data_IF_867145286695
#
_entry.id   IF_867145286695
#
_cell.length_a   1.000
_cell.length_b   1.000
_cell.length_c   1.000
_cell.angle_alpha   90.00
_cell.angle_beta   90.00
_cell.angle_gamma   90.00
#
_symmetry.space_group_name_H-M   'P 1'
#
loop_
_entity.id
_entity.type
_entity.pdbx_description
1 polymer ?
#
# COMPACT_ATOMS: atom_id res chain seq x y z
N UNK A 1 50.08 -54.92 -8.92
CA UNK A 1 50.15 -53.46 -8.24
C UNK A 1 48.94 -52.46 -7.36
N UNK A 2 49.55 -52.73 -6.12
CA UNK A 2 48.90 -52.54 -4.87
C UNK A 2 48.25 -50.94 -4.59
N UNK A 3 46.83 -51.22 -4.10
CA UNK A 3 46.26 -50.49 -4.46
C UNK A 3 45.39 -50.45 -2.78
N UNK A 4 45.60 -49.06 -2.32
CA UNK A 4 45.77 -48.85 -0.85
C UNK A 4 44.34 -48.36 -0.32
N UNK A 5 43.89 -49.09 0.91
CA UNK A 5 42.62 -48.35 1.11
C UNK A 5 43.03 -47.38 1.87
N UNK A 6 42.19 -46.18 2.24
CA UNK A 6 42.10 -45.51 3.45
C UNK A 6 40.69 -45.47 3.77
N UNK A 7 40.57 -45.77 5.18
CA UNK A 7 39.49 -45.60 6.11
C UNK A 7 39.46 -44.15 6.33
N UNK A 8 38.16 -43.67 6.19
CA UNK A 8 37.99 -42.00 6.62
C UNK A 8 37.27 -42.79 8.06
N UNK A 9 37.10 -42.23 9.48
CA UNK A 9 36.96 -42.43 10.34
C UNK A 9 35.99 -40.62 10.26
N UNK A 10 34.93 -41.13 10.25
CA UNK A 10 33.92 -39.98 10.70
C UNK A 10 33.33 -38.82 12.28
N UNK A 11 34.01 -38.16 12.05
CA UNK A 11 33.61 -36.97 13.24
C UNK A 11 32.25 -36.33 12.96
N UNK A 12 31.13 -36.99 13.80
CA UNK A 12 29.66 -36.42 13.86
C UNK A 12 30.34 -35.23 15.02
N UNK A 13 29.93 -34.43 13.92
CA UNK A 13 29.94 -32.62 14.93
C UNK A 13 28.57 -32.49 14.90
N UNK A 14 27.79 -32.40 16.09
CA UNK A 14 26.48 -32.09 16.31
C UNK A 14 25.85 -30.31 15.82
N UNK A 15 25.82 -30.49 14.91
CA UNK A 15 25.02 -28.60 13.81
C UNK A 15 23.39 -28.60 15.13
N UNK A 16 23.73 -27.85 16.05
CA UNK A 16 22.61 -27.12 17.17
C UNK A 16 21.73 -26.41 16.14
N UNK A 17 20.93 -26.52 15.23
CA UNK A 17 20.31 -25.65 14.08
C UNK A 17 19.75 -25.07 14.97
N UNK A 18 20.25 -23.60 15.32
CA UNK A 18 19.27 -22.37 16.09
C UNK A 18 18.37 -21.97 14.72
N UNK A 19 17.21 -22.22 14.93
CA UNK A 19 16.09 -22.33 14.32
C UNK A 19 15.52 -20.81 14.08
N UNK A 20 15.59 -19.88 13.22
CA UNK A 20 15.07 -18.74 13.44
C UNK A 20 13.45 -19.00 14.03
N UNK A 21 13.20 -18.15 15.28
CA UNK A 21 11.74 -18.16 15.57
C UNK A 21 10.72 -17.52 14.39
N UNK A 22 10.52 -18.34 13.86
CA UNK A 22 8.90 -18.61 12.92
C UNK A 22 7.79 -17.81 13.99
N UNK A 23 7.26 -16.59 13.55
CA UNK A 23 5.93 -16.32 14.12
C UNK A 23 5.55 -17.29 13.85
N UNK A 24 4.73 -18.27 14.52
CA UNK A 24 3.84 -19.60 14.75
C UNK A 24 2.43 -18.52 14.57
N UNK A 25 1.91 -18.37 12.80
CA UNK A 25 0.56 -18.27 13.19
C UNK A 25 0.04 -19.53 13.08
N UNK A 26 -0.61 -20.18 14.08
CA UNK A 26 -0.84 -21.38 14.49
C UNK A 26 -2.05 -21.73 12.75
N UNK A 27 -1.45 -23.07 12.19
CA UNK A 27 -2.12 -23.34 10.73
C UNK A 27 -2.95 -23.48 10.89
N UNK A 28 -4.75 -22.86 10.24
CA UNK A 28 -5.85 -22.85 10.38
C UNK A 28 -6.49 -24.43 9.50
N UNK A 29 -7.22 -25.63 10.33
CA UNK A 29 -7.75 -26.25 9.76
C UNK A 29 -8.43 -26.08 8.32
N UNK A 30 -7.85 -26.70 7.23
CA UNK A 30 -8.37 -26.11 5.59
C UNK A 30 -9.13 -24.82 5.54
N UNK A 31 -8.21 -23.77 5.65
CA UNK A 31 -8.41 -22.67 4.88
C UNK A 31 -9.70 -22.09 4.39
N UNK A 32 -10.25 -23.20 3.58
CA UNK A 32 -11.70 -23.04 2.49
C UNK A 32 -12.47 -23.17 3.16
N UNK A 33 -12.89 -23.62 4.26
CA UNK A 33 -13.95 -23.59 5.31
C UNK A 33 -14.65 -23.00 5.88
N UNK A 34 -13.51 -21.74 6.88
CA UNK A 34 -14.01 -20.70 7.95
C UNK A 34 -14.06 -19.47 6.92
N UNK A 35 -15.17 -19.45 6.76
CA UNK A 35 -15.57 -17.58 6.20
C UNK A 35 -16.21 -16.56 7.50
N UNK A 36 -16.21 -17.01 8.84
CA UNK A 36 -16.52 -16.16 9.38
C UNK A 36 -15.44 -15.00 10.22
N UNK A 37 -15.59 -14.62 10.87
CA UNK A 37 -15.51 -13.00 11.19
C UNK A 37 -14.80 -12.98 12.15
N UNK A 38 -13.73 -12.89 12.30
CA UNK A 38 -13.04 -13.57 13.61
C UNK A 38 -12.43 -12.36 14.77
N UNK A 39 -12.12 -11.70 15.62
CA UNK A 39 -11.73 -10.67 16.43
C UNK A 39 -9.90 -10.85 15.96
N UNK A 40 -9.00 -10.13 15.73
CA UNK A 40 -7.74 -10.12 15.94
C UNK A 40 -7.07 -8.81 16.61
N UNK A 41 -6.24 -9.33 17.07
CA UNK A 41 -5.20 -8.53 17.99
C UNK A 41 -4.03 -8.59 17.67
N UNK A 42 -3.04 -7.23 17.23
CA UNK A 42 -1.44 -7.41 17.17
C UNK A 42 -1.17 -7.68 18.41
N UNK A 43 0.06 -8.70 18.54
CA UNK A 43 0.67 -9.32 19.52
C UNK A 43 2.41 -9.67 19.03
N UNK A 44 2.96 -8.75 18.90
CA UNK A 44 4.27 -9.42 17.95
C UNK A 44 5.39 -9.58 19.19
N UNK A 45 6.05 -10.88 19.32
CA UNK A 45 7.10 -11.72 20.62
C UNK A 45 7.62 -10.67 20.72
N UNK A 46 8.39 -10.53 21.89
CA UNK A 46 9.67 -9.35 22.63
C UNK A 46 10.57 -10.16 21.59
N UNK A 47 10.89 -11.53 21.51
CA UNK A 47 11.89 -11.87 20.98
C UNK A 47 11.95 -11.36 19.17
N UNK A 48 11.29 -11.25 18.70
CA UNK A 48 11.20 -10.72 16.87
C UNK A 48 11.85 -9.25 17.03
N UNK A 49 11.31 -8.41 18.22
CA UNK A 49 12.07 -7.03 18.11
C UNK A 49 13.10 -6.88 18.84
N UNK A 50 13.63 -7.94 19.64
CA UNK A 50 15.17 -8.11 19.55
C UNK A 50 15.43 -8.37 18.53
N UNK A 51 15.66 -9.10 18.05
CA UNK A 51 16.26 -10.03 16.80
C UNK A 51 16.03 -8.59 15.82
N UNK A 52 15.24 -7.90 15.66
CA UNK A 52 15.24 -6.43 15.25
C UNK A 52 16.15 -5.56 15.40
N UNK A 53 16.35 -5.22 16.38
CA UNK A 53 17.03 -4.30 17.25
C UNK A 53 18.62 -4.91 16.87
N UNK A 54 19.01 -6.47 17.18
CA UNK A 54 20.46 -6.95 16.73
C UNK A 54 20.74 -6.54 15.31
N UNK A 55 19.95 -7.08 14.13
CA UNK A 55 19.93 -6.78 12.73
C UNK A 55 19.94 -5.67 12.98
N UNK A 56 19.47 -4.79 13.01
CA UNK A 56 19.88 -3.20 12.74
C UNK A 56 21.13 -2.65 13.56
N UNK A 57 21.46 -2.95 14.74
CA UNK A 57 23.08 -3.14 15.04
C UNK A 57 24.08 -3.44 14.27
N UNK A 58 23.96 -4.97 14.15
CA UNK A 58 25.09 -5.91 13.31
C UNK A 58 24.76 -5.06 11.64
N UNK A 59 24.16 -4.09 11.35
CA UNK A 59 24.37 -3.94 9.77
C UNK A 59 25.39 -3.89 9.01
N UNK A 60 26.09 -4.14 8.11
CA UNK A 60 26.80 -3.90 7.16
C UNK A 60 27.02 -2.85 6.31
N UNK A 61 27.76 -2.21 6.78
CA UNK A 61 27.71 -1.01 5.77
C UNK A 61 27.92 -0.75 4.24
N UNK A 62 28.10 0.04 3.55
CA UNK A 62 28.55 -0.20 2.28
C UNK A 62 29.39 1.03 2.26
N UNK A 63 30.58 1.38 1.19
CA UNK A 63 30.84 2.67 1.28
C UNK A 63 30.16 3.58 0.43
N UNK A 64 30.58 4.96 1.24
CA UNK A 64 29.55 6.50 1.14
C UNK A 64 29.84 6.43 -0.32
N UNK A 65 28.67 7.52 -0.92
CA UNK A 65 28.41 7.63 -1.98
C UNK A 65 29.63 8.44 -2.17
N UNK A 66 30.07 8.93 -3.53
CA UNK A 66 30.57 10.08 -3.94
C UNK A 66 30.00 11.15 -4.60
N UNK A 67 28.40 11.13 -4.72
CA UNK A 67 27.73 12.07 -4.32
C UNK A 67 27.32 13.00 -3.42
N UNK A 68 26.76 14.34 -3.66
CA UNK A 68 26.45 15.16 -2.89
C UNK A 68 25.18 15.45 -2.86
N UNK A 69 24.22 14.86 -3.54
CA UNK A 69 22.97 14.68 -2.88
C UNK A 69 22.60 13.18 -3.23
N UNK A 70 20.79 13.09 -3.22
CA UNK A 70 20.83 11.78 -3.13
C UNK A 70 20.14 10.91 -4.99
N UNK A 71 21.04 11.35 -5.72
CA UNK A 71 20.97 11.01 -7.52
C UNK A 71 21.35 9.15 -7.23
N UNK A 72 22.10 9.04 -6.09
CA UNK A 72 22.74 7.52 -6.14
C UNK A 72 21.58 6.57 -4.95
N UNK A 73 20.62 7.52 -4.59
CA UNK A 73 19.45 6.79 -3.32
C UNK A 73 19.80 7.72 -1.84
N UNK A 74 19.23 6.98 -1.40
CA UNK A 74 19.30 7.58 0.64
C UNK A 74 20.66 7.66 0.51
N UNK A 75 21.44 8.78 1.64
CA UNK A 75 22.78 9.23 1.55
C UNK A 75 23.09 7.93 3.05
N UNK A 76 24.60 7.73 3.11
CA UNK A 76 24.67 6.77 4.17
C UNK A 76 24.52 7.40 5.16
N UNK A 77 25.09 8.56 5.47
CA UNK A 77 24.81 9.30 7.24
C UNK A 77 23.46 9.29 7.26
N UNK A 78 22.21 9.42 6.58
CA UNK A 78 21.23 9.56 6.68
C UNK A 78 20.65 7.70 7.11
N UNK A 79 20.86 6.69 6.48
CA UNK A 79 20.65 5.63 6.83
C UNK A 79 21.41 5.65 8.25
N UNK A 80 22.52 5.77 8.56
CA UNK A 80 23.34 5.39 9.95
C UNK A 80 22.75 5.95 11.18
N UNK A 81 21.74 7.45 10.91
CA UNK A 81 21.08 8.22 11.84
C UNK A 81 19.94 7.39 12.11
N UNK A 82 19.15 7.10 10.71
CA UNK A 82 17.83 6.16 11.24
C UNK A 82 18.46 4.93 11.42
N UNK A 83 19.15 4.17 11.53
CA UNK A 83 19.68 3.07 11.99
C UNK A 83 19.52 2.73 13.72
N UNK A 84 20.43 4.01 13.79
CA UNK A 84 20.81 4.16 15.75
C UNK A 84 19.50 4.56 16.36
N UNK A 85 18.46 5.58 15.54
CA UNK A 85 17.43 6.08 15.85
C UNK A 85 16.41 4.27 16.37
N UNK A 86 16.45 4.04 15.00
CA UNK A 86 15.69 2.84 15.37
C UNK A 86 16.16 1.61 16.19
N UNK A 87 16.98 1.33 16.52
CA UNK A 87 17.57 0.11 17.64
C UNK A 87 17.64 0.68 18.89
N UNK A 88 17.64 1.94 19.09
CA UNK A 88 17.71 2.55 20.22
C UNK A 88 16.58 3.61 21.00
N UNK A 89 15.70 4.16 20.22
CA UNK A 89 15.06 5.29 20.53
C UNK A 89 13.51 5.05 20.61
N UNK A 90 13.41 3.94 19.44
CA UNK A 90 11.96 3.70 18.34
C UNK A 90 11.32 2.86 19.30
N UNK A 91 10.15 2.44 19.54
CA UNK A 91 9.25 1.36 20.10
C UNK A 91 7.86 1.17 19.39
N UNK A 92 8.38 -0.13 19.11
CA UNK A 92 6.85 -0.31 18.32
C UNK A 92 5.89 -0.65 19.50
N UNK A 93 5.63 -1.13 20.04
CA UNK A 93 4.74 -1.30 21.31
C UNK A 93 3.82 0.22 21.17
N UNK A 94 4.27 1.27 21.21
CA UNK A 94 3.26 2.57 20.96
C UNK A 94 2.31 2.28 19.14
N UNK A 95 2.82 1.45 18.17
CA UNK A 95 1.93 1.31 17.58
C UNK A 95 1.66 0.01 17.42
N UNK A 96 1.83 -0.90 18.04
CA UNK A 96 0.79 -1.69 18.55
C UNK A 96 -0.27 -1.99 19.22
N UNK A 97 -0.27 -0.77 20.26
CA UNK A 97 -1.10 0.16 21.17
C UNK A 97 -1.98 0.48 20.13
N UNK A 98 -1.37 1.45 19.70
CA UNK A 98 -2.38 2.20 18.74
C UNK A 98 -3.68 1.77 17.00
N UNK A 99 -2.79 0.51 17.38
CA UNK A 99 -3.86 -0.87 16.31
C UNK A 99 -4.60 -1.30 17.22
N UNK A 100 -4.19 -1.96 18.07
CA UNK A 100 -4.94 -2.92 19.27
C UNK A 100 -6.34 -1.72 19.98
N UNK A 101 -6.06 -0.32 20.07
CA UNK A 101 -6.82 0.39 20.40
C UNK A 101 -8.59 0.65 19.24
N UNK A 102 -8.15 -0.06 18.13
CA UNK A 102 -9.55 0.08 17.08
C UNK A 102 -9.54 -1.54 16.99
N UNK A 103 -10.87 -1.70 16.81
CA UNK A 103 -11.43 -3.17 16.32
C UNK A 103 -10.95 -3.59 14.86
N UNK A 104 -10.02 -4.84 15.31
CA UNK A 104 -9.85 -5.52 14.14
C UNK A 104 -9.99 -6.95 13.91
N UNK A 105 -10.31 -7.58 13.15
CA UNK A 105 -11.07 -8.78 12.36
C UNK A 105 -10.02 -9.52 11.26
N UNK A 106 -10.40 -10.78 11.29
CA UNK A 106 -9.51 -11.41 9.87
C UNK A 106 -11.16 -12.51 9.39
N UNK A 107 -10.87 -12.46 8.17
CA UNK A 107 -11.63 -13.50 8.10
C UNK A 107 -11.32 -14.54 6.74
N UNK A 108 -11.48 -15.54 5.57
CA UNK A 108 -10.87 -16.01 5.04
C UNK A 108 -11.37 -16.10 3.87
N UNK A 109 -11.20 -15.28 3.03
CA UNK A 109 -11.92 -14.76 1.54
C UNK A 109 -10.62 -16.15 0.37
N UNK A 110 -11.10 -16.46 -0.61
CA UNK A 110 -10.89 -17.18 -1.49
C UNK A 110 -9.31 -18.20 -1.35
N UNK A 111 -9.54 -18.48 -0.32
CA UNK A 111 -8.89 -19.30 0.40
C UNK A 111 -7.27 -18.65 1.16
N UNK A 112 -7.67 -17.14 1.36
CA UNK A 112 -6.49 -16.68 1.98
C UNK A 112 -6.96 -15.90 2.94
N UNK A 113 -6.33 -15.79 4.32
CA UNK A 113 -7.04 -14.95 5.39
C UNK A 113 -6.70 -13.17 5.28
N UNK A 114 -7.71 -12.99 5.40
CA UNK A 114 -7.60 -11.32 5.25
C UNK A 114 -7.70 -10.91 6.52
N UNK A 115 -6.35 -9.96 6.92
CA UNK A 115 -6.82 -9.17 8.20
C UNK A 115 -7.69 -7.42 7.67
N UNK A 116 -8.28 -6.96 8.70
CA UNK A 116 -9.05 -5.70 8.32
C UNK A 116 -9.63 -5.06 9.67
N UNK A 117 -9.27 -3.57 9.52
CA UNK A 117 -9.92 -2.90 10.42
C UNK A 117 -11.38 -1.97 10.98
N UNK A 118 -12.20 -2.12 11.37
CA UNK A 118 -13.08 -2.03 11.34
C UNK A 118 -14.10 -1.54 12.40
N UNK A 119 -14.41 -0.08 11.79
CA UNK A 119 -15.31 1.24 12.87
C UNK A 119 -15.97 1.92 12.30
N UNK A 120 -17.05 1.15 13.13
CA UNK A 120 -18.81 2.11 12.84
C UNK A 120 -18.74 3.04 13.80
N UNK A 121 -19.32 4.40 12.76
CA UNK A 121 -19.69 5.60 13.13
C UNK A 121 -20.52 5.14 14.26
N UNK A 122 -20.33 6.31 15.47
CA UNK A 122 -21.47 6.41 16.17
C UNK A 122 -22.94 7.37 15.49
N UNK A 123 -22.71 7.92 14.45
CA UNK A 123 -24.07 8.46 13.42
C UNK A 123 -24.87 7.77 12.86
N UNK A 124 -25.78 7.58 12.98
CA UNK A 124 -26.84 6.92 12.28
C UNK A 124 -26.65 7.20 10.85
N UNK A 125 -27.31 6.64 9.85
CA UNK A 125 -27.05 6.41 8.30
C UNK A 125 -25.57 6.48 7.96
N UNK A 126 -24.45 6.23 8.92
CA UNK A 126 -23.41 6.27 8.37
C UNK A 126 -23.32 5.44 6.74
N UNK A 127 -22.47 6.30 5.61
CA UNK A 127 -22.22 5.45 4.90
C UNK A 127 -20.80 5.00 4.89
N UNK A 128 -21.10 3.10 4.23
CA UNK A 128 -20.21 2.38 4.94
C UNK A 128 -19.12 3.09 3.26
N UNK A 129 -17.81 2.79 4.40
CA UNK A 129 -16.32 3.34 2.63
C UNK A 129 -15.39 1.97 3.28
N UNK A 130 -14.99 1.59 1.89
CA UNK A 130 -13.64 0.83 1.96
C UNK A 130 -12.52 1.15 1.59
N UNK A 131 -11.24 1.05 2.30
CA UNK A 131 -10.30 2.42 2.08
C UNK A 131 -9.09 1.23 1.98
N UNK A 132 -8.13 1.20 0.66
CA UNK A 132 -7.05 0.61 0.24
C UNK A 132 -5.94 0.66 0.17
N UNK A 133 -5.09 0.74 1.07
CA UNK A 133 -3.99 1.36 1.12
C UNK A 133 -2.79 0.63 -0.48
N UNK A 134 -1.88 0.82 -0.66
CA UNK A 134 -0.64 0.84 -1.49
C UNK A 134 0.89 0.34 -0.87
N UNK A 135 1.34 0.17 -1.57
CA UNK A 135 3.42 0.06 -1.54
C UNK A 135 3.83 1.50 -1.76
N UNK A 136 4.88 1.73 -0.37
CA UNK A 136 5.36 1.23 0.70
C UNK A 136 4.60 0.97 1.58
N UNK A 137 2.83 2.22 1.53
CA UNK A 137 2.37 1.97 2.44
C UNK A 137 1.44 0.44 3.18
N UNK A 138 0.31 0.96 3.93
CA UNK A 138 -0.20 -0.27 4.73
C UNK A 138 -1.32 0.50 5.47
N UNK A 139 -2.15 -0.51 6.48
CA UNK A 139 -3.23 0.14 7.30
C UNK A 139 -3.04 1.30 8.14
N UNK A 140 -1.50 1.18 8.33
CA UNK A 140 -0.59 2.24 9.21
C UNK A 140 -0.94 3.79 8.83
N UNK A 141 -0.87 3.41 7.42
CA UNK A 141 -0.73 4.92 6.54
C UNK A 141 -2.53 5.64 7.04
N UNK A 142 -3.60 4.77 6.80
CA UNK A 142 -4.56 5.26 7.21
C UNK A 142 -5.25 5.10 8.34
N UNK A 143 -5.00 4.99 9.30
CA UNK A 143 -5.18 4.99 11.13
C UNK A 143 -6.05 5.80 11.07
N UNK A 144 -4.75 7.49 10.45
CA UNK A 144 -5.38 8.77 10.72
C UNK A 144 -6.64 9.13 9.97
N UNK A 145 -7.61 8.36 8.80
CA UNK A 145 -8.76 8.58 8.43
C UNK A 145 -9.68 8.44 9.38
N UNK A 146 -9.20 7.31 10.24
CA UNK A 146 -10.72 6.73 10.92
C UNK A 146 -11.38 7.94 11.70
N UNK A 147 -10.91 8.27 12.75
CA UNK A 147 -11.65 9.67 13.64
C UNK A 147 -12.31 10.40 12.29
N UNK A 148 -11.39 11.57 11.15
CA UNK A 148 -12.27 12.25 10.46
C UNK A 148 -13.51 11.45 9.98
N UNK A 149 -13.43 10.29 9.70
CA UNK A 149 -14.51 9.86 8.83
C UNK A 149 -15.30 9.36 9.83
N UNK A 150 -15.16 8.44 10.66
CA UNK A 150 -16.67 8.38 11.68
C UNK A 150 -16.70 8.62 12.83
N UNK A 151 -16.05 10.18 12.78
CA UNK A 151 -17.21 10.97 13.68
C UNK A 151 -16.64 12.24 13.36
N UNK A 152 -17.28 12.92 12.20
CA UNK A 152 -17.00 14.25 11.30
C UNK A 152 -17.40 15.54 11.76
N UNK A 153 -17.90 15.02 13.11
CA UNK A 153 -18.39 16.36 14.17
C UNK A 153 -17.59 16.57 14.80
N UNK A 154 -16.37 15.77 15.33
CA UNK A 154 -15.35 16.21 16.06
C UNK A 154 -14.27 16.95 15.00
N UNK A 155 -14.75 17.01 14.02
CA UNK A 155 -13.39 17.54 12.98
C UNK A 155 -13.82 18.06 11.75
N UNK A 156 -14.44 18.48 12.16
CA UNK A 156 -15.60 20.33 11.53
C UNK A 156 -16.27 19.66 10.26
N UNK A 157 -16.90 18.44 10.52
CA UNK A 157 -17.96 17.83 9.68
C UNK A 157 -19.33 17.49 10.19
N UNK A 158 -19.79 17.13 9.06
CA UNK A 158 -21.09 17.08 9.67
C UNK A 158 -21.66 15.77 10.13
N UNK A 159 -22.73 14.74 11.07
CA UNK A 159 -23.12 13.68 11.39
C UNK A 159 -23.31 13.12 9.98
N UNK A 160 -24.38 13.33 9.09
CA UNK A 160 -24.92 13.11 8.03
C UNK A 160 -23.14 12.48 6.95
N UNK A 161 -22.24 13.48 7.14
CA UNK A 161 -21.06 12.98 6.55
C UNK A 161 -20.72 11.71 6.97
N UNK A 162 -20.85 11.12 7.52
CA UNK A 162 -20.18 10.20 8.75
C UNK A 162 -19.75 8.85 7.87
N UNK A 163 -18.92 8.33 7.81
CA UNK A 163 -18.71 7.06 7.55
C UNK A 163 -18.53 5.84 8.69
N UNK A 164 -19.35 4.62 8.23
CA UNK A 164 -18.87 3.09 8.74
C UNK A 164 -17.49 2.76 7.85
N UNK A 165 -16.18 2.57 8.82
CA UNK A 165 -14.68 2.87 8.20
C UNK A 165 -14.54 1.39 7.79
N UNK A 166 -13.78 0.39 6.47
CA UNK A 166 -13.41 -0.68 6.33
C UNK A 166 -12.18 -0.65 5.96
N UNK A 167 -10.84 -1.04 6.56
CA UNK A 167 -9.20 -0.71 6.16
C UNK A 167 -8.73 -2.04 5.76
N UNK A 168 -8.76 -2.64 5.15
CA UNK A 168 -8.49 -4.13 4.69
C UNK A 168 -6.89 -4.05 4.54
N UNK A 169 -5.88 -4.97 5.11
CA UNK A 169 -4.50 -5.29 4.66
C UNK A 169 -4.77 -6.01 3.54
N UNK A 170 -4.23 -5.66 2.18
CA UNK A 170 -3.92 -6.27 1.28
C UNK A 170 -3.58 -7.84 0.93
N UNK A 171 -3.68 -8.38 0.61
CA UNK A 171 -3.30 -9.65 -0.02
C UNK A 171 -1.55 -9.78 0.18
N UNK A 172 -1.00 -10.24 0.96
CA UNK A 172 0.56 -10.07 1.22
C UNK A 172 0.99 -9.07 1.71
N UNK A 173 0.34 -8.20 2.11
CA UNK A 173 0.82 -7.37 2.86
C UNK A 173 -0.15 -7.62 4.46
N UNK A 174 0.86 -6.87 5.27
CA UNK A 174 0.66 -6.64 6.91
C UNK A 174 0.29 -8.03 7.55
N UNK A 175 -1.10 -7.88 8.26
CA UNK A 175 -1.51 -9.36 9.09
C UNK A 175 -2.15 -9.66 7.96
N UNK A 176 -2.59 -9.89 6.95
CA UNK A 176 -3.43 -10.49 5.52
C UNK A 176 -1.88 -11.58 5.43
N UNK A 177 -3.31 -12.56 5.14
CA UNK A 177 -2.15 -14.02 4.01
C UNK A 177 -1.50 -13.89 3.44
N UNK A 178 -0.20 -14.29 3.18
CA UNK A 178 0.57 -14.36 2.11
C UNK A 178 0.46 -15.71 0.69
N UNK A 179 0.22 -14.73 -0.35
CA UNK A 179 -0.67 -15.88 -1.19
C UNK A 179 0.04 -17.03 -1.51
N UNK A 180 -0.02 -18.27 -1.77
CA UNK A 180 0.61 -19.30 -2.12
C UNK A 180 0.76 -19.46 -3.85
N UNK A 181 -0.15 -19.32 -4.35
CA UNK A 181 -0.91 -19.24 -5.73
C UNK A 181 -0.68 -17.95 -6.32
N UNK A 182 -0.51 -17.99 -7.82
CA UNK A 182 -0.61 -16.84 -8.72
C UNK A 182 -2.29 -15.95 -8.70
N UNK A 183 -2.21 -14.91 -9.43
CA UNK A 183 -3.61 -14.18 -9.69
C UNK A 183 -3.88 -13.34 -8.90
N UNK A 184 -3.65 -13.43 -7.63
CA UNK A 184 -3.84 -11.79 -6.98
C UNK A 184 -3.82 -10.57 -7.10
N UNK A 185 -4.05 -10.36 -8.58
CA UNK A 185 -3.74 -9.22 -9.01
C UNK A 185 -5.34 -7.81 -8.56
N UNK A 186 -5.60 -6.99 -9.17
CA UNK A 186 -6.10 -5.81 -8.48
C UNK A 186 -7.86 -6.40 -8.70
N UNK A 187 -7.98 -6.64 -9.88
CA UNK A 187 -9.27 -7.84 -10.14
C UNK A 187 -9.35 -8.99 -9.15
N UNK A 188 -8.62 -9.21 -9.02
CA UNK A 188 -9.25 -10.65 -7.42
C UNK A 188 -9.19 -10.25 -6.15
N UNK A 189 -8.31 -9.01 -5.65
CA UNK A 189 -8.58 -8.09 -4.69
C UNK A 189 -9.79 -7.32 -5.31
N UNK A 190 -10.28 -6.77 -5.59
CA UNK A 190 -11.53 -6.46 -6.04
C UNK A 190 -12.76 -6.79 -5.19
N UNK A 191 -12.69 -8.63 -6.05
CA UNK A 191 -13.85 -9.15 -5.83
C UNK A 191 -13.51 -9.56 -4.66
N UNK A 192 -12.50 -9.70 -4.04
CA UNK A 192 -11.90 -10.39 -2.18
C UNK A 192 -13.07 -9.15 -1.19
N UNK A 193 -12.89 -7.64 -1.85
CA UNK A 193 -13.09 -6.60 -1.05
C UNK A 193 -14.65 -6.69 -1.31
N UNK A 194 -15.28 -6.98 -2.28
CA UNK A 194 -16.23 -7.43 -2.88
C UNK A 194 -17.87 -7.97 -1.82
N UNK A 195 -16.89 -8.79 -1.39
CA UNK A 195 -17.26 -9.92 -0.67
C UNK A 195 -16.71 -9.88 0.94
N UNK A 196 -15.79 -9.07 0.89
CA UNK A 196 -15.46 -8.48 2.47
C UNK A 196 -16.59 -7.75 2.85
N UNK A 197 -17.29 -7.10 2.34
CA UNK A 197 -18.15 -5.77 2.35
C UNK A 197 -19.22 -6.55 2.38
N UNK A 198 -19.85 -7.50 1.47
CA UNK A 198 -21.18 -8.26 1.81
C UNK A 198 -21.07 -9.30 3.09
N UNK A 199 -20.38 -9.75 3.52
CA UNK A 199 -19.88 -10.96 4.68
C UNK A 199 -20.53 -9.40 5.99
N UNK A 200 -19.97 -8.25 5.96
CA UNK A 200 -20.54 -7.33 6.79
C UNK A 200 -21.67 -6.50 6.69
N UNK A 201 -22.65 -7.15 5.90
CA UNK A 201 -23.92 -7.30 5.58
C UNK A 201 -24.10 -5.41 4.94
N UNK A 202 -23.32 -4.82 4.30
CA UNK A 202 -23.20 -4.04 3.24
C UNK A 202 -23.88 -4.79 2.14
N UNK A 203 -25.08 -3.90 2.07
CA UNK A 203 -25.82 -3.42 0.69
C UNK A 203 -25.36 -2.70 -0.58
N UNK A 204 -24.87 -1.17 0.22
CA UNK A 204 -24.94 0.11 -0.28
C UNK A 204 -23.49 0.60 0.44
N UNK A 205 -22.33 0.92 -0.33
CA UNK A 205 -20.74 1.10 0.27
C UNK A 205 -20.24 1.80 -1.02
N UNK A 206 -19.25 2.71 -0.84
CA UNK A 206 -18.46 3.17 -1.45
C UNK A 206 -16.50 2.72 -0.87
N UNK A 207 -16.01 2.92 -2.28
CA UNK A 207 -14.66 2.42 -2.31
C UNK A 207 -13.41 4.11 -2.26
N UNK A 208 -13.03 3.48 -1.48
CA UNK A 208 -11.48 4.78 -1.89
C UNK A 208 -9.91 4.32 -2.03
N UNK A 209 -9.31 4.84 -3.09
CA UNK A 209 -7.90 4.38 -2.65
C UNK A 209 -6.86 5.52 -3.42
N UNK A 210 -5.82 5.13 -2.84
CA UNK A 210 -4.28 5.66 -3.32
C UNK A 210 -3.36 4.56 -3.86
N UNK A 211 -2.71 5.03 -4.55
CA UNK A 211 -1.48 3.97 -4.93
C UNK A 211 -2.05 2.84 -5.83
N UNK A 212 -1.54 1.52 -4.98
CA UNK A 212 -2.24 0.23 -5.53
C UNK A 212 -3.87 0.47 -5.53
N UNK A 213 -4.35 1.45 -4.29
CA UNK A 213 -5.86 1.05 -3.65
C UNK A 213 -6.79 1.71 -5.18
N UNK A 214 -5.90 2.38 -6.00
CA UNK A 214 -6.79 3.00 -6.81
C UNK A 214 -6.62 2.25 -8.06
N UNK A 215 -5.84 1.12 -8.67
CA UNK A 215 -6.44 0.58 -9.40
C UNK A 215 -7.46 -0.37 -8.77
N UNK A 216 -7.54 -0.65 -7.69
CA UNK A 216 -8.39 -1.81 -6.90
C UNK A 216 -9.68 -1.23 -6.96
N UNK A 217 -9.95 -0.05 -6.22
CA UNK A 217 -11.11 1.04 -6.73
C UNK A 217 -11.80 0.85 -7.93
N UNK A 218 -10.80 1.02 -8.68
CA UNK A 218 -11.28 1.24 -10.52
C UNK A 218 -11.57 -0.24 -10.62
N UNK A 219 -11.06 -0.99 -10.11
CA UNK A 219 -11.18 -2.50 -10.27
C UNK A 219 -12.85 -3.03 -10.28
N UNK A 220 -13.11 -2.56 -8.80
CA UNK A 220 -14.30 -2.97 -8.22
C UNK A 220 -15.46 -2.00 -8.98
N UNK A 221 -15.24 -0.71 -9.27
CA UNK A 221 -16.26 -0.18 -9.89
C UNK A 221 -16.31 -0.25 -11.49
N UNK A 222 -15.40 -1.26 -12.33
CA UNK A 222 -15.33 -1.71 -13.60
C UNK A 222 -16.00 -3.01 -13.33
N UNK A 223 -15.95 -3.89 -12.07
CA UNK A 223 -16.55 -4.90 -12.06
C UNK A 223 -18.25 -5.21 -11.69
N UNK A 224 -18.43 -3.65 -11.55
CA UNK A 224 -20.25 -3.31 -10.87
C UNK A 224 -20.33 -4.20 -9.66
N UNK A 225 -19.14 -3.97 -8.50
CA UNK A 225 -19.31 -5.02 -7.53
C UNK A 225 -20.69 -4.50 -6.95
N UNK A 226 -21.52 -5.45 -6.47
CA UNK A 226 -22.78 -5.64 -5.97
C UNK A 226 -23.05 -4.49 -4.58
N UNK A 227 -23.64 -3.64 -4.61
CA UNK A 227 -23.47 -2.34 -3.65
C UNK A 227 -22.66 -1.56 -3.97
N UNK A 228 -21.78 -1.18 -4.60
CA UNK A 228 -20.70 -0.49 -4.71
C UNK A 228 -21.42 0.74 -5.51
N UNK A 229 -21.65 2.26 -5.03
CA UNK A 229 -22.56 3.39 -5.37
C UNK A 229 -21.33 3.96 -6.05
N UNK A 230 -20.03 4.32 -5.98
CA UNK A 230 -18.97 4.64 -6.80
C UNK A 230 -17.84 4.80 -5.57
N UNK A 231 -16.54 5.30 -6.47
CA UNK A 231 -15.05 5.34 -6.02
C UNK A 231 -14.54 6.92 -6.03
N UNK A 232 -13.49 7.01 -4.60
CA UNK A 232 -12.56 7.71 -4.55
C UNK A 232 -11.26 7.65 -5.03
N UNK A 233 -10.42 8.10 -5.48
CA UNK A 233 -8.88 8.11 -5.86
C UNK A 233 -8.10 9.52 -6.16
N UNK A 234 -6.91 8.77 -5.19
CA UNK A 234 -5.95 9.80 -5.36
C UNK A 234 -4.48 10.01 -6.10
N UNK A 235 -4.74 8.59 -7.23
CA UNK A 235 -3.71 8.56 -7.88
C UNK A 235 -4.43 7.87 -9.18
N UNK A 236 -5.24 8.37 -10.16
CA UNK A 236 -6.19 8.10 -11.27
C UNK A 236 -4.92 7.80 -12.18
N UNK A 237 -5.24 6.18 -12.75
CA UNK A 237 -5.03 6.25 -14.24
C UNK A 237 -5.16 7.11 -15.12
N UNK A 238 -5.32 7.85 -15.64
CA UNK A 238 -5.64 8.96 -16.91
C UNK A 238 -4.58 8.98 -18.06
N UNK A 239 -3.62 8.59 -18.35
CA UNK A 239 -2.45 8.77 -18.63
C UNK A 239 -3.07 8.36 -20.33
N UNK A 240 -2.98 8.93 -21.06
CA UNK A 240 -3.46 8.86 -22.34
C UNK A 240 -2.75 7.79 -22.99
N UNK A 241 -3.31 7.27 -23.78
CA UNK A 241 -2.47 6.13 -25.11
C UNK A 241 -1.19 6.87 -25.38
N UNK A 242 -1.62 7.79 -26.26
CA UNK A 242 -0.49 8.63 -26.78
C UNK A 242 0.66 8.79 -26.19
N UNK A 243 0.43 9.50 -25.18
CA UNK A 243 0.93 10.01 -24.25
C UNK A 243 2.13 8.74 -23.53
N UNK A 244 1.41 7.61 -22.97
CA UNK A 244 2.10 6.31 -22.28
C UNK A 244 3.16 5.93 -23.25
N UNK A 245 2.22 5.48 -24.78
CA UNK A 245 3.10 5.24 -25.59
C UNK A 245 4.69 6.04 -26.09
N UNK A 246 4.70 7.46 -25.89
CA UNK A 246 6.00 8.05 -25.71
C UNK A 246 7.21 7.77 -24.11
N UNK A 247 6.36 7.67 -23.32
CA UNK A 247 6.83 7.51 -22.56
C UNK A 247 7.69 6.25 -22.10
N UNK A 248 6.90 5.14 -22.47
CA UNK A 248 7.21 3.74 -22.53
C UNK A 248 8.76 3.63 -23.58
N UNK A 249 8.64 4.79 -25.13
CA UNK A 249 9.47 4.24 -25.80
C UNK A 249 10.60 5.07 -25.56
N UNK A 250 10.45 6.78 -25.37
CA UNK A 250 11.19 7.45 -25.19
C UNK A 250 10.86 8.80 -26.26
N UNK A 251 11.08 9.61 -26.12
CA UNK A 251 10.30 10.82 -26.98
C UNK A 251 10.08 12.07 -26.32
N UNK A 252 10.13 13.22 -27.42
CA UNK A 252 10.03 14.68 -26.77
C UNK A 252 8.53 14.39 -26.49
N UNK A 253 7.74 14.83 -25.56
CA UNK A 253 6.59 15.23 -25.47
C UNK A 253 5.64 15.79 -26.74
N UNK A 254 4.38 15.06 -27.09
CA UNK A 254 3.58 15.45 -28.01
C UNK A 254 3.38 16.86 -27.90
N UNK A 255 3.09 17.64 -28.85
CA UNK A 255 2.63 18.60 -29.20
C UNK A 255 1.18 19.00 -29.02
N UNK A 256 1.06 20.22 -29.07
CA UNK A 256 -0.34 20.84 -28.07
C UNK A 256 -0.90 20.51 -27.12
N UNK A 257 -0.09 20.33 -26.32
CA UNK A 257 0.05 20.07 -24.44
C UNK A 257 -0.23 21.19 -24.05
N UNK A 258 -1.81 21.22 -23.10
CA UNK A 258 -1.73 22.63 -22.20
C UNK A 258 -0.28 22.97 -21.04
N UNK A 259 -0.50 24.07 -20.77
CA UNK A 259 0.83 23.76 -19.43
C UNK A 259 0.57 22.79 -18.60
N UNK A 260 -0.51 22.49 -17.98
CA UNK A 260 -0.93 21.47 -16.94
C UNK A 260 -0.12 19.93 -17.51
N UNK A 261 -1.02 19.55 -18.91
CA UNK A 261 -0.56 18.54 -19.34
C UNK A 261 0.85 18.33 -19.34
N UNK A 262 1.45 19.59 -20.24
CA UNK A 262 2.75 19.59 -20.46
C UNK A 262 3.50 19.13 -18.72
N UNK A 263 3.33 20.04 -17.88
CA UNK A 263 3.78 19.44 -16.00
C UNK A 263 3.51 18.07 -15.70
N UNK A 264 2.53 17.70 -16.28
CA UNK A 264 1.93 16.20 -15.99
C UNK A 264 2.97 15.05 -17.02
N UNK A 265 2.90 15.57 -18.12
CA UNK A 265 3.70 14.69 -18.56
C UNK A 265 5.49 14.74 -18.15
N UNK A 266 5.94 16.22 -18.08
CA UNK A 266 7.18 16.06 -17.50
C UNK A 266 7.67 15.36 -16.29
N UNK A 267 6.78 15.38 -15.19
CA UNK A 267 6.31 14.84 -14.02
C UNK A 267 6.75 12.71 -14.12
N UNK A 268 5.68 12.92 -15.13
CA UNK A 268 5.92 11.37 -15.48
C UNK A 268 7.01 10.95 -16.09
N UNK A 269 7.57 11.39 -17.28
CA UNK A 269 8.94 11.45 -17.51
C UNK A 269 9.96 11.05 -17.06
N UNK A 270 9.92 12.26 -16.06
CA UNK A 270 10.92 11.99 -14.77
C UNK A 270 11.08 10.67 -13.86
N UNK A 271 9.79 10.23 -13.79
CA UNK A 271 9.21 9.36 -12.67
C UNK A 271 9.58 7.66 -13.68
N UNK A 272 9.46 7.32 -14.75
CA UNK A 272 9.65 6.66 -15.47
C UNK A 272 11.31 6.54 -15.46
N UNK A 273 11.95 7.30 -16.13
CA UNK A 273 13.17 7.43 -16.41
C UNK A 273 14.14 7.29 -14.92
N UNK A 274 13.78 7.75 -13.54
CA UNK A 274 14.47 8.07 -12.48
C UNK A 274 14.07 7.83 -11.32
N UNK A 275 12.66 7.06 -11.36
CA UNK A 275 12.65 7.20 -9.98
C UNK A 275 11.34 5.59 -9.80
N UNK A 276 11.35 5.16 -11.09
CA UNK A 276 10.51 3.44 -10.84
C UNK A 276 11.32 2.49 -10.69
N UNK A 277 12.77 2.37 -10.52
CA UNK A 277 13.58 1.28 -10.61
C UNK A 277 13.16 0.50 -9.05
N UNK A 278 12.40 0.83 -8.21
CA UNK A 278 11.79 -0.23 -7.51
C UNK A 278 10.45 -0.67 -7.85
N UNK A 279 10.01 -0.77 -8.92
CA UNK A 279 9.21 -0.67 -9.71
C UNK A 279 9.19 -1.94 -10.42
N UNK A 280 10.10 -1.86 -11.40
CA UNK A 280 11.19 -2.33 -12.26
C UNK A 280 11.63 -3.68 -11.81
N UNK A 281 11.62 -3.76 -10.67
CA UNK A 281 12.55 -4.88 -10.06
C UNK A 281 11.40 -5.61 -9.58
N UNK A 282 10.24 -4.93 -8.79
CA UNK A 282 9.71 -5.75 -8.39
C UNK A 282 8.24 -6.37 -9.28
N UNK A 283 8.43 -5.78 -10.55
CA UNK A 283 7.79 -5.92 -11.91
C UNK A 283 8.14 -7.41 -12.22
N UNK A 284 9.87 -7.75 -12.18
CA UNK A 284 10.58 -8.01 -13.13
C UNK A 284 10.89 -9.64 -12.55
N UNK A 285 11.30 -9.20 -10.78
CA UNK A 285 12.41 -10.06 -10.50
C UNK A 285 11.53 -9.92 -8.70
N UNK A 286 10.44 -10.43 -8.06
CA UNK A 286 10.09 -9.68 -6.66
C UNK A 286 10.55 -10.69 -5.94
N UNK A 287 11.06 -11.85 -6.38
CA UNK A 287 11.78 -12.96 -5.41
C UNK A 287 12.97 -12.42 -5.35
N UNK A 288 13.99 -12.05 -5.96
CA UNK A 288 15.68 -11.46 -6.07
C UNK A 288 15.13 -10.46 -5.13
N UNK A 289 14.51 -9.30 -4.86
CA UNK A 289 14.57 -8.27 -4.67
C UNK A 289 14.48 -8.98 -3.07
N UNK A 290 13.17 -9.76 -2.55
CA UNK A 290 12.20 -10.04 -1.41
C UNK A 290 13.07 -11.09 -0.78
N UNK A 291 14.24 -11.65 -0.83
CA UNK A 291 15.19 -12.32 -0.27
C UNK A 291 16.32 -11.30 -0.01
N UNK A 292 16.68 -10.60 -0.55
CA UNK A 292 17.31 -8.95 0.12
C UNK A 292 16.63 -8.57 1.15
N UNK A 293 15.57 -8.29 0.91
CA UNK A 293 14.46 -7.33 2.05
C UNK A 293 14.02 -7.83 3.14
N UNK A 294 13.79 -9.20 2.92
CA UNK A 294 13.45 -10.12 4.21
C UNK A 294 14.93 -10.75 4.88
N UNK A 295 15.97 -10.18 4.52
CA UNK A 295 17.14 -10.85 5.39
C UNK A 295 17.85 -9.56 6.29
N UNK A 296 17.59 -7.98 5.57
CA UNK A 296 18.47 -7.13 5.75
C UNK A 296 17.04 -5.79 6.19
N UNK A 297 16.92 -5.36 7.70
CA UNK A 297 15.94 -5.02 8.04
C UNK A 297 16.55 -3.81 7.54
N UNK A 298 17.76 -2.71 7.07
CA UNK A 298 17.79 -1.64 7.11
C UNK A 298 18.43 -1.72 5.20
N UNK A 299 18.32 -2.87 4.80
CA UNK A 299 17.69 -2.92 3.63
C UNK A 299 16.36 -2.56 2.81
N UNK A 300 15.43 -3.29 4.09
CA UNK A 300 14.08 -2.78 3.63
C UNK A 300 13.93 -1.12 4.03
N UNK A 301 14.43 -0.79 5.05
CA UNK A 301 13.82 0.38 5.12
C UNK A 301 14.49 1.52 3.99
N UNK A 302 15.78 1.19 3.50
CA UNK A 302 15.97 1.62 2.42
C UNK A 302 15.36 2.22 1.62
N UNK A 303 15.46 0.72 0.74
CA UNK A 303 14.30 0.67 -0.29
C UNK A 303 12.93 0.99 -0.10
N UNK A 304 12.36 1.16 0.96
CA UNK A 304 11.08 1.55 1.38
C UNK A 304 11.19 2.84 1.15
N UNK A 305 12.68 3.54 1.78
CA UNK A 305 12.38 5.03 1.93
C UNK A 305 12.91 5.84 0.62
N UNK A 306 13.43 5.40 -0.23
CA UNK A 306 14.11 5.80 -1.48
C UNK A 306 12.52 5.81 -2.60
N UNK A 307 11.49 5.66 -2.18
CA UNK A 307 10.29 5.87 -2.82
C UNK A 307 9.85 7.01 -3.03
N UNK A 308 10.07 8.02 -2.26
CA UNK A 308 10.12 9.36 -2.41
C UNK A 308 11.25 10.29 -2.71
N UNK A 309 12.32 9.91 -3.53
CA UNK A 309 13.36 10.61 -3.92
C UNK A 309 14.33 10.80 -2.89
N UNK A 310 14.16 9.94 -1.82
CA UNK A 310 14.91 9.63 -0.34
C UNK A 310 14.29 10.85 0.75
N UNK A 311 13.54 11.38 0.52
CA UNK A 311 13.04 12.32 1.73
C UNK A 311 11.74 12.35 2.24
N UNK A 312 11.67 10.89 2.74
CA UNK A 312 10.14 10.59 3.36
C UNK A 312 10.06 12.00 4.57
N UNK A 313 11.08 12.38 5.49
CA UNK A 313 11.50 13.47 6.29
C UNK A 313 10.52 14.61 6.06
N UNK A 314 10.46 14.78 5.08
CA UNK A 314 9.76 16.39 4.60
C UNK A 314 8.45 15.62 4.96
N UNK A 315 8.09 14.71 4.70
CA UNK A 315 6.35 14.12 4.56
C UNK A 315 5.78 13.76 6.07
N UNK A 316 6.98 12.50 6.77
CA UNK A 316 6.13 11.49 7.53
C UNK A 316 7.66 12.01 8.67
N UNK A 317 7.04 11.29 10.20
CA UNK A 317 8.18 11.73 11.07
C UNK A 317 8.63 9.87 11.15
N UNK A 318 9.89 10.18 11.71
CA UNK A 318 10.87 9.10 11.70
C UNK A 318 10.15 7.85 12.29
N UNK A 319 9.26 7.98 13.22
CA UNK A 319 8.48 7.48 14.19
C UNK A 319 7.20 6.47 12.96
N UNK A 320 6.63 7.41 12.46
CA UNK A 320 5.51 7.06 11.32
C UNK A 320 6.22 6.07 10.37
N UNK A 321 7.28 6.56 9.51
CA UNK A 321 8.04 6.07 8.58
C UNK A 321 8.45 4.66 9.27
N UNK A 322 9.21 4.35 10.62
CA UNK A 322 9.53 3.47 11.13
C UNK A 322 8.21 2.38 11.43
N UNK A 323 6.86 3.19 12.10
CA UNK A 323 5.87 2.18 12.49
C UNK A 323 5.90 1.37 11.30
N UNK A 324 5.51 1.75 10.11
CA UNK A 324 5.38 1.19 8.60
C UNK A 324 6.40 0.37 8.43
N UNK A 325 7.49 0.23 8.30
CA UNK A 325 8.99 -0.64 7.99
C UNK A 325 8.68 -1.79 9.03
N UNK A 326 8.65 -1.21 10.37
CA UNK A 326 8.72 -2.13 11.84
C UNK A 326 7.27 -3.58 11.00
N UNK A 327 6.44 -2.83 10.74
CA UNK A 327 4.64 -3.62 10.31
C UNK A 327 5.51 -4.55 9.23
N UNK A 328 6.14 -4.17 7.71
CA UNK A 328 6.87 -5.17 7.20
C UNK A 328 7.54 -6.30 7.51
N UNK A 329 8.57 -5.61 8.17
CA UNK A 329 9.65 -6.74 9.30
C UNK A 329 9.18 -7.39 9.76
N UNK A 330 8.31 -7.50 10.61
CA UNK A 330 7.89 -8.40 11.97
C UNK A 330 6.56 -9.51 11.40
N UNK A 331 5.73 -8.90 10.00
CA UNK A 331 4.99 -9.79 9.74
C UNK A 331 5.71 -10.51 8.36
N UNK A 332 7.09 -9.87 7.82
CA UNK A 332 7.67 -10.54 6.85
C UNK A 332 7.04 -10.70 5.31
N UNK A 333 6.67 -9.71 5.21
CA UNK A 333 5.85 -9.03 4.07
C UNK A 333 6.65 -8.51 2.91
N UNK A 334 7.81 -8.09 2.93
CA UNK A 334 8.69 -7.44 1.80
C UNK A 334 8.49 -8.67 0.72
N UNK A 335 8.72 -9.57 0.75
CA UNK A 335 8.60 -10.31 -0.72
C UNK A 335 7.15 -10.92 -1.41
N UNK A 336 5.97 -10.99 -0.39
CA UNK A 336 5.01 -11.19 -0.78
C UNK A 336 4.00 -9.77 -0.78
N UNK A 337 4.73 -8.73 -0.51
CA UNK A 337 3.59 -7.44 -1.31
C UNK A 337 4.88 -7.08 -2.75
N UNK A 338 5.64 -7.51 -2.83
CA UNK A 338 6.36 -7.15 -4.07
C UNK A 338 5.92 -7.73 -5.11
N UNK A 339 5.18 -8.94 -4.82
CA UNK A 339 4.41 -9.65 -6.11
C UNK A 339 2.91 -9.14 -6.61
N UNK A 340 2.76 -7.73 -5.92
CA UNK A 340 1.48 -7.45 -6.86
C UNK A 340 2.12 -6.84 -8.04
N UNK A 341 3.11 -6.02 -7.85
CA UNK A 341 3.77 -5.65 -9.18
C UNK A 341 3.85 -6.75 -10.63
N UNK A 342 4.37 -7.92 -9.89
CA UNK A 342 4.72 -9.48 -10.88
C UNK A 342 3.25 -9.50 -11.54
N UNK A 343 2.55 -9.29 -10.11
CA UNK A 343 0.65 -10.07 -11.35
C UNK A 343 -0.04 -9.23 -11.96
N UNK A 344 0.44 -7.96 -12.06
CA UNK A 344 0.19 -6.77 -12.69
C UNK A 344 0.72 -7.10 -14.28
N UNK A 345 2.16 -7.85 -14.53
CA UNK A 345 2.66 -8.55 -15.71
C UNK A 345 3.77 -7.32 -15.92
N UNK A 346 4.05 -6.74 -14.97
CA UNK A 346 4.81 -5.08 -14.79
C UNK A 346 4.34 -3.78 -15.62
N UNK A 347 3.08 -4.00 -15.77
CA UNK A 347 2.11 -2.88 -16.36
C UNK A 347 1.98 -1.88 -15.51
N UNK A 348 2.09 -0.48 -15.63
CA UNK A 348 1.75 0.68 -15.18
C UNK A 348 0.41 1.10 -14.26
N UNK A 349 0.44 1.06 -13.31
CA UNK A 349 -0.94 1.77 -12.54
C UNK A 349 -1.41 2.91 -12.75
N UNK A 350 -0.45 3.37 -13.46
CA UNK A 350 -0.79 4.99 -14.03
C UNK A 350 -1.63 5.57 -15.54
N UNK A 351 -2.06 3.96 -16.56
CA UNK A 351 -1.99 3.99 -17.34
C UNK A 351 -3.95 3.36 -17.82
N UNK A 352 -4.93 4.32 -18.46
CA UNK A 352 -5.88 3.99 -18.27
C UNK A 352 -6.15 2.88 -19.33
N UNK A 353 -5.27 2.43 -20.39
CA UNK A 353 -5.58 1.52 -21.15
C UNK A 353 -5.45 0.51 -19.90
N UNK A 354 -4.32 0.46 -19.32
CA UNK A 354 -4.17 -0.86 -18.14
C UNK A 354 -5.43 -0.88 -17.42
N UNK A 355 -6.05 -0.33 -17.03
CA UNK A 355 -7.03 0.02 -15.96
C UNK A 355 -8.42 -0.18 -16.55
N UNK A 356 -8.23 -0.55 -17.78
CA UNK A 356 -9.63 -0.35 -18.73
C UNK A 356 -10.81 0.71 -17.85
N UNK A 357 -9.87 1.77 -17.90
CA UNK A 357 -10.79 2.81 -17.23
C UNK A 357 -12.41 3.23 -17.46
N UNK A 358 -12.19 3.06 -18.78
CA UNK A 358 -13.61 3.83 -19.96
C UNK A 358 -14.83 2.64 -20.05
N UNK A 359 -14.11 1.64 -18.99
CA UNK A 359 -15.57 0.71 -19.14
C UNK A 359 -16.21 0.78 -17.71
N UNK A 360 -15.59 1.76 -16.85
CA UNK A 360 -16.03 2.25 -15.45
C UNK A 360 -17.55 3.34 -16.02
N UNK A 361 -18.65 2.42 -15.68
CA UNK A 361 -19.91 3.24 -15.25
C UNK A 361 -20.65 3.76 -13.90
N UNK A 362 -19.67 3.88 -13.11
CA UNK A 362 -20.17 4.45 -11.71
C UNK A 362 -19.57 5.78 -11.52
N UNK A 363 -19.99 6.29 -10.48
CA UNK A 363 -19.76 7.96 -10.41
C UNK A 363 -17.65 7.85 -9.97
N UNK A 364 -16.73 8.42 -10.26
CA UNK A 364 -15.64 8.30 -10.02
C UNK A 364 -15.22 9.78 -9.51
N UNK A 365 -14.59 10.08 -8.39
CA UNK A 365 -14.57 10.91 -7.86
C UNK A 365 -13.03 10.96 -7.75
N UNK A 366 -12.40 12.16 -8.14
CA UNK A 366 -10.34 12.49 -7.99
C UNK A 366 -10.57 13.31 -7.51
N UNK A 367 -9.57 13.35 -6.29
CA UNK A 367 -8.41 14.44 -5.44
C UNK A 367 -6.85 14.11 -6.03
N UNK A 368 -6.72 15.37 -6.85
CA UNK A 368 -5.45 15.29 -6.84
C UNK A 368 -4.47 16.11 -6.15
N UNK A 369 -3.04 16.12 -5.51
CA UNK A 369 -2.75 16.22 -4.73
C UNK A 369 -1.14 17.06 -5.20
N UNK A 370 -0.79 17.44 -4.81
CA UNK A 370 0.71 19.07 -5.52
C UNK A 370 1.94 17.68 -5.44
N UNK A 371 2.01 17.06 -4.54
CA UNK A 371 3.53 16.33 -4.62
C UNK A 371 2.75 14.30 -4.97
N UNK A 372 1.93 14.49 -5.69
CA UNK A 372 1.94 12.83 -6.23
C UNK A 372 2.47 12.76 -7.53
N UNK A 373 2.91 11.29 -7.58
CA UNK A 373 3.95 11.05 -8.54
C UNK A 373 3.90 11.87 -10.26
N UNK A 374 2.22 12.51 -9.99
CA UNK A 374 1.82 13.23 -11.04
C UNK A 374 0.76 13.95 -10.71
N UNK A 375 0.58 15.08 -11.34
CA UNK A 375 -0.91 15.97 -10.84
C UNK A 375 -1.71 15.54 -12.26
N UNK A 376 -2.42 14.73 -12.18
CA UNK A 376 -3.37 14.00 -13.23
C UNK A 376 -4.55 15.70 -14.30
N UNK A 377 -4.21 15.73 -15.24
CA UNK A 377 -4.81 17.03 -15.47
C UNK A 377 -6.41 16.63 -15.91
N UNK A 378 -7.48 18.12 -15.30
CA UNK A 378 -8.80 17.50 -15.50
C UNK A 378 -9.17 16.43 -16.72
N UNK A 379 -8.69 17.02 -17.58
CA UNK A 379 -8.84 16.70 -19.80
C UNK A 379 -8.49 15.42 -19.60
N UNK A 380 -7.48 14.99 -18.68
CA UNK A 380 -7.06 13.48 -18.88
C UNK A 380 -7.91 12.68 -18.17
N UNK A 381 -8.48 13.00 -16.90
CA UNK A 381 -9.08 12.31 -16.20
C UNK A 381 -10.67 12.06 -16.79
N UNK A 382 -10.89 13.44 -17.22
CA UNK A 382 -12.52 13.47 -17.93
C UNK A 382 -12.68 12.17 -19.47
N UNK A 383 -11.34 12.27 -20.13
CA UNK A 383 -11.18 11.49 -21.13
C UNK A 383 -11.02 9.90 -20.92
N UNK A 384 -9.90 9.84 -19.54
CA UNK A 384 -10.36 8.37 -19.12
C UNK A 384 -10.99 7.53 -18.21
N UNK A 385 -12.00 8.49 -17.45
CA UNK A 385 -13.35 7.98 -17.01
C UNK A 385 -14.79 8.91 -17.19
N UNK A 386 -15.49 8.21 -17.74
CA UNK A 386 -16.66 8.58 -18.57
C UNK A 386 -17.72 9.34 -17.72
N UNK A 387 -17.57 8.70 -16.54
CA UNK A 387 -18.64 9.25 -15.53
C UNK A 387 -17.56 9.97 -14.43
N UNK A 388 -17.06 10.64 -14.30
CA UNK A 388 -16.25 11.86 -13.88
C UNK A 388 -17.13 12.63 -12.68
N UNK A 389 -17.88 12.51 -11.60
CA UNK A 389 -18.78 12.97 -10.99
C UNK A 389 -18.28 14.06 -10.12
N UNK A 390 -16.70 14.20 -10.04
CA UNK A 390 -16.30 15.04 -8.18
C UNK A 390 -14.83 14.84 -8.95
N UNK A 391 -13.55 16.65 -9.26
CA UNK A 391 -12.40 16.64 -9.48
C UNK A 391 -12.02 17.70 -8.78
N UNK A 392 -11.18 17.59 -7.75
CA UNK A 392 -10.56 18.80 -6.73
C UNK A 392 -9.12 18.84 -7.19
N UNK A 393 -8.41 19.48 -7.52
CA UNK A 393 -7.04 19.59 -7.39
C UNK A 393 -7.06 20.56 -5.78
N UNK A 394 -6.39 20.07 -4.92
CA UNK A 394 -6.17 20.14 -3.85
C UNK A 394 -4.40 21.16 -3.86
N UNK A 395 -4.30 22.07 -2.63
CA UNK A 395 -3.33 23.13 -2.67
C UNK A 395 -1.58 22.14 -1.63
N UNK A 396 -2.14 21.55 -1.16
CA UNK A 396 -0.87 20.68 -0.39
C UNK A 396 -1.47 18.98 -0.14
N UNK A 397 -0.08 18.70 0.24
CA UNK A 397 -0.34 17.16 0.46
C UNK A 397 0.33 16.58 -0.71
N UNK A 398 0.71 15.85 -0.63
CA UNK A 398 1.15 14.28 -1.59
C UNK A 398 1.09 12.78 -1.49
N UNK A 399 1.67 11.53 -1.86
CA UNK A 399 1.27 10.60 -2.25
C UNK A 399 0.95 10.02 -1.19
N UNK A 400 1.07 10.35 0.42
CA UNK A 400 0.80 9.46 1.20
C UNK A 400 -0.87 10.66 1.91
N UNK A 401 -0.95 10.77 1.39
CA UNK A 401 -1.79 12.30 1.73
C UNK A 401 -2.91 11.54 3.44
N UNK A 402 -3.42 10.36 2.98
CA UNK A 402 -3.67 10.00 4.70
C UNK A 402 -3.12 10.21 5.89
N UNK A 403 -1.71 10.18 5.76
CA UNK A 403 -0.59 10.46 6.35
C UNK A 403 -0.51 12.37 6.61
N UNK A 404 -0.16 12.20 5.47
CA UNK A 404 -0.05 14.25 5.47
C UNK A 404 -0.82 14.89 5.70
N UNK A 405 -2.04 14.83 4.63
CA UNK A 405 -3.06 15.61 4.86
C UNK A 405 -4.22 15.01 5.46
N UNK A 406 -4.47 14.19 6.82
CA UNK A 406 -5.88 13.12 6.83
C UNK A 406 -7.01 13.81 7.27
N UNK A 407 -6.98 15.14 7.54
CA UNK A 407 -8.28 15.87 7.74
C UNK A 407 -8.61 16.63 6.43
N UNK A 408 -8.12 17.00 5.18
CA UNK A 408 -7.80 17.11 3.90
C UNK A 408 -8.63 16.60 3.53
N UNK A 409 -7.75 15.10 3.18
CA UNK A 409 -8.40 13.86 2.49
C UNK A 409 -9.76 13.49 3.03
N UNK A 410 -10.10 13.48 4.02
CA UNK A 410 -11.12 13.14 4.31
C UNK A 410 -12.24 13.91 4.67
N UNK A 411 -12.23 15.24 4.73
CA UNK A 411 -12.82 16.22 3.90
C UNK A 411 -13.29 16.31 2.12
N UNK A 412 -12.36 15.82 1.54
CA UNK A 412 -12.29 15.67 -0.33
C UNK A 412 -13.45 14.07 0.06
N UNK A 413 -12.90 13.10 0.51
CA UNK A 413 -13.96 11.91 0.59
C UNK A 413 -15.33 12.10 0.74
N UNK A 414 -15.61 13.12 1.84
CA UNK A 414 -16.88 13.38 2.92
C UNK A 414 -17.48 14.13 1.38
N UNK A 415 -17.14 15.01 0.87
CA UNK A 415 -17.52 16.06 -0.10
C UNK A 415 -17.71 15.14 -1.54
N UNK A 416 -16.72 14.53 -1.94
CA UNK A 416 -16.92 13.62 -3.26
C UNK A 416 -18.48 12.55 -3.15
N UNK A 417 -18.39 12.19 -2.11
CA UNK A 417 -19.96 10.95 -1.73
C UNK A 417 -20.47 11.54 -0.81
N UNK A 418 -20.85 12.69 -1.00
CA UNK A 418 -22.39 13.45 -0.64
C UNK A 418 -23.03 12.98 -1.37
N UNK A 419 -23.15 13.41 -2.55
CA UNK A 419 -24.54 13.15 -3.58
C UNK A 419 -24.83 11.53 -3.54
N UNK A 420 -24.14 10.96 -3.41
CA UNK A 420 -24.55 9.42 -3.48
C UNK A 420 -25.22 8.87 -2.06
N UNK A 421 -25.27 9.75 -1.28
CA UNK A 421 -25.95 9.27 0.36
C UNK A 421 -27.62 9.23 0.17
N UNK A 422 -28.18 10.01 -1.02
CA UNK A 422 -29.61 10.25 -1.57
C UNK A 422 -30.16 9.25 -2.05
N UNK A 423 -28.92 8.53 -3.04
CA UNK A 423 -29.22 7.31 -3.95
C UNK A 423 -29.68 6.68 -2.98
N UNK A 424 -30.97 6.17 -2.38
CA UNK A 424 -31.55 4.69 -2.21
C UNK A 424 -32.34 4.14 -3.10
N UNK A 425 -32.43 3.33 -3.32
CA UNK A 425 -33.12 2.69 -4.32
C UNK A 425 -34.44 2.61 -4.22
#
# INVERSE_FOLDING_TARGET
MTIASFSTTALLAGLLGLGSPSVALSTPKDPTADSSIRPFKVSVPQAVLDDLRRRVAATRWPDKEPVTDQSQGMQLAKVQELARYWAADYDWRRLEQRLNALPQFVTTIDGLQIHFIYVRSRHAGALPVIITHGWPGSVVEQLRLVGPLTDPTSHGGRAEDAFDVVIPSMPGYGFSGRPTDTGWNPDRIARAWGELMRRLGYTHYVAQGGDWGSPVASAMARQAQPGLLGIHINLPAAVPPEVASILANGGPAPGGLSETERAAFDSLDRFYKKSRAYAAMMGTRPQVIGQALTDSPMGLATFMYDYNNGEPERLLSKDDFLDNVTLYWVTNTAASSSRLYWETAGQSVLLSAAQKTAEISLPVAITVFPNEVYRAPETWARRAYRNLAYFHEVDRGGHFAAWEEPELLAAEVRAAFRPLRGSRP
#
